data_IF_283047670716
#
_entry.id   IF_283047670716
#
_cell.length_a   1.000
_cell.length_b   1.000
_cell.length_c   1.000
_cell.angle_alpha   90.00
_cell.angle_beta   90.00
_cell.angle_gamma   90.00
#
_symmetry.space_group_name_H-M   'P 1'
#
loop_
_entity.id
_entity.type
_entity.pdbx_description
1 polymer ?
#
# COMPACT_ATOMS: atom_id res chain seq x y z
N UNK A 1 15.09 12.00 -19.40
CA UNK A 1 15.25 10.74 -20.14
C UNK A 1 14.78 9.89 -18.55
N UNK A 2 14.00 10.15 -17.77
CA UNK A 2 13.62 9.74 -16.53
C UNK A 2 12.10 8.88 -16.73
N UNK A 3 11.18 9.05 -17.72
CA UNK A 3 10.16 8.83 -17.90
C UNK A 3 10.33 7.16 -18.61
N UNK A 4 11.18 6.70 -19.33
CA UNK A 4 11.53 5.62 -19.89
C UNK A 4 11.89 4.24 -18.85
N UNK A 5 12.48 4.77 -17.42
CA UNK A 5 12.29 3.84 -16.73
C UNK A 5 11.53 3.65 -15.42
N UNK A 6 10.71 5.43 -15.38
CA UNK A 6 10.16 5.18 -14.10
C UNK A 6 8.55 4.73 -14.66
N UNK A 7 8.25 5.21 -15.72
CA UNK A 7 6.66 5.00 -16.29
C UNK A 7 6.43 3.73 -16.27
N UNK A 8 6.92 2.20 -16.28
CA UNK A 8 6.75 0.93 -16.50
C UNK A 8 6.54 0.67 -14.91
N UNK A 9 7.57 1.30 -14.29
CA UNK A 9 7.38 0.84 -12.33
C UNK A 9 6.34 1.95 -11.85
N UNK A 10 5.49 2.93 -12.91
CA UNK A 10 4.15 3.59 -12.25
C UNK A 10 4.83 4.15 -10.91
N UNK A 11 6.23 4.93 -11.09
CA UNK A 11 6.91 5.41 -9.99
C UNK A 11 7.66 6.80 -10.20
N UNK A 12 6.21 7.62 -11.28
CA UNK A 12 6.81 9.10 -11.32
C UNK A 12 6.84 9.90 -10.31
N UNK A 13 7.75 10.43 -10.52
CA UNK A 13 8.06 12.03 -9.91
C UNK A 13 6.55 12.89 -9.22
N UNK A 14 6.46 13.55 -8.23
CA UNK A 14 5.50 14.42 -8.23
C UNK A 14 6.52 15.84 -8.01
N UNK A 15 5.77 16.72 -8.83
CA UNK A 15 6.29 17.91 -8.31
C UNK A 15 6.12 18.50 -7.08
N UNK A 16 6.92 18.64 -6.36
CA UNK A 16 7.17 19.86 -5.45
C UNK A 16 6.64 21.40 -6.00
N UNK A 17 5.78 22.22 -5.31
CA UNK A 17 5.24 23.57 -5.25
C UNK A 17 6.58 24.18 -4.92
N UNK A 18 7.37 25.29 -5.62
CA UNK A 18 8.77 26.08 -5.60
C UNK A 18 8.17 26.90 -4.05
N UNK A 19 9.01 27.02 -3.05
CA UNK A 19 8.55 27.68 -1.92
C UNK A 19 8.13 27.43 -0.73
N UNK A 20 7.70 26.06 -0.84
CA UNK A 20 6.89 25.42 0.22
C UNK A 20 7.88 24.63 1.15
N UNK A 21 7.85 24.15 2.34
CA UNK A 21 8.32 23.51 3.30
C UNK A 21 8.22 21.62 3.21
N UNK A 22 9.03 21.08 2.19
CA UNK A 22 8.88 19.48 1.90
C UNK A 22 8.86 18.38 2.93
N UNK A 23 9.07 18.94 4.33
CA UNK A 23 8.96 18.44 5.46
C UNK A 23 7.93 16.94 5.54
N UNK A 24 6.86 17.91 5.68
CA UNK A 24 5.44 17.24 6.11
C UNK A 24 5.39 16.15 5.08
N UNK A 25 5.22 16.87 3.76
CA UNK A 25 4.82 15.79 2.56
C UNK A 25 6.24 14.92 2.40
N UNK A 26 7.17 14.79 2.84
CA UNK A 26 8.50 13.76 2.99
C UNK A 26 7.84 12.55 4.18
N UNK A 27 7.29 13.33 5.31
CA UNK A 27 7.03 12.38 6.45
C UNK A 27 5.52 11.85 5.90
N UNK A 28 4.73 12.00 5.31
CA UNK A 28 3.51 11.40 4.88
C UNK A 28 4.29 10.41 4.21
N UNK A 29 4.96 10.97 3.12
CA UNK A 29 5.33 9.99 1.95
C UNK A 29 6.10 8.34 2.84
N UNK A 30 7.28 8.58 3.54
CA UNK A 30 7.68 7.62 4.20
C UNK A 30 6.84 6.19 4.58
N UNK A 31 5.37 7.42 5.57
CA UNK A 31 4.58 6.11 5.99
C UNK A 31 3.62 5.39 5.03
N UNK A 32 3.58 6.04 3.58
CA UNK A 32 2.82 5.66 2.66
C UNK A 32 3.14 4.52 1.94
N UNK A 33 1.90 3.42 1.73
CA UNK A 33 2.36 2.30 0.79
C UNK A 33 1.31 2.91 -0.33
N UNK A 34 2.01 2.40 -1.42
CA UNK A 34 1.32 2.55 -3.10
C UNK A 34 0.63 1.19 -3.00
N UNK A 35 -0.59 0.80 -3.51
CA UNK A 35 -1.24 -0.07 -3.95
C UNK A 35 -1.92 -0.28 -5.16
N UNK A 36 -1.78 -0.69 -5.97
CA UNK A 36 -1.60 -0.85 -7.32
C UNK A 36 -2.36 -2.34 -8.02
N UNK A 37 -3.55 -2.14 -8.51
CA UNK A 37 -3.93 -3.37 -9.27
C UNK A 37 -3.81 -2.99 -11.12
N UNK A 38 -2.62 -4.06 -11.34
CA UNK A 38 -2.40 -3.80 -12.75
C UNK A 38 -3.19 -4.35 -13.49
N UNK A 39 -2.79 -5.84 -14.27
CA UNK A 39 -3.62 -6.45 -15.10
C UNK A 39 -4.40 -7.58 -14.57
N UNK A 40 -4.09 -8.09 -13.12
CA UNK A 40 -4.65 -9.11 -12.61
C UNK A 40 -5.63 -8.51 -11.51
N UNK A 41 -6.69 -9.12 -11.32
CA UNK A 41 -7.53 -8.78 -9.56
C UNK A 41 -7.42 -8.80 -8.28
N UNK A 42 -5.47 -9.04 -8.00
CA UNK A 42 -4.78 -9.09 -6.86
C UNK A 42 -4.17 -7.65 -6.88
N UNK A 43 -3.94 -7.49 -5.71
CA UNK A 43 -2.95 -6.32 -5.08
C UNK A 43 -2.13 -7.25 -3.94
N UNK A 44 -0.50 -6.31 -3.59
CA UNK A 44 -0.08 -7.18 -2.80
C UNK A 44 0.78 -5.84 -2.03
N UNK A 45 0.99 -5.33 -1.04
CA UNK A 45 1.28 -4.34 0.01
C UNK A 45 1.60 -4.57 1.51
N UNK A 46 3.33 -4.18 1.24
CA UNK A 46 3.45 -4.60 3.03
C UNK A 46 2.93 -3.56 3.93
N UNK A 47 2.49 -4.43 4.72
CA UNK A 47 2.46 -3.83 5.79
C UNK A 47 2.57 -3.57 7.31
N UNK A 48 4.04 -4.04 7.42
CA UNK A 48 4.97 -3.77 8.34
C UNK A 48 6.16 -4.74 8.52
N UNK A 49 6.93 -4.95 9.62
CA UNK A 49 8.12 -5.59 9.62
C UNK A 49 8.12 -6.64 10.74
N UNK A 50 8.82 -7.28 11.12
CA UNK A 50 8.96 -8.47 12.01
C UNK A 50 9.18 -7.85 13.70
N UNK A 51 9.82 -6.65 13.64
CA UNK A 51 9.97 -5.89 14.83
C UNK A 51 8.89 -5.08 14.91
N UNK A 52 7.78 -5.01 14.53
CA UNK A 52 7.03 -4.14 15.03
C UNK A 52 5.99 -4.85 16.07
N UNK A 53 5.12 -4.14 16.79
CA UNK A 53 4.25 -5.39 17.97
C UNK A 53 2.48 -5.58 16.97
N UNK A 54 2.28 -6.85 17.20
CA UNK A 54 1.00 -7.55 16.58
C UNK A 54 -0.02 -6.57 16.66
N UNK A 55 -0.21 -5.93 17.18
CA UNK A 55 -1.15 -4.62 17.50
C UNK A 55 -1.24 -3.58 16.44
N UNK A 56 0.18 -3.20 16.31
CA UNK A 56 0.48 -2.40 15.01
C UNK A 56 0.03 -2.36 13.92
N UNK A 57 1.03 -3.74 13.38
CA UNK A 57 0.35 -4.65 12.57
C UNK A 57 -0.72 -4.84 12.31
N UNK A 58 -1.96 -5.10 12.92
CA UNK A 58 -3.44 -5.28 12.51
C UNK A 58 -3.78 -3.99 12.52
N UNK A 59 -3.90 -2.64 12.77
CA UNK A 59 -3.63 -1.45 12.73
C UNK A 59 -3.62 -0.87 11.26
N UNK A 60 -2.73 -1.61 10.78
CA UNK A 60 -2.02 -0.97 9.62
C UNK A 60 -3.22 -1.76 8.67
N UNK A 61 -3.35 -3.22 8.59
CA UNK A 61 -4.43 -3.90 7.72
C UNK A 61 -5.54 -3.35 7.90
N UNK A 62 -5.76 -3.04 8.85
CA UNK A 62 -7.40 -2.40 9.17
C UNK A 62 -6.94 -0.83 8.41
N UNK A 63 -6.65 -0.28 8.28
CA UNK A 63 -6.41 1.11 7.38
C UNK A 63 -6.20 0.82 6.45
N UNK A 64 -5.58 0.01 6.12
CA UNK A 64 -5.51 -0.52 4.49
C UNK A 64 -7.07 -1.20 3.56
N UNK A 65 -7.40 -2.25 4.58
CA UNK A 65 -8.45 -2.58 4.25
C UNK A 65 -9.37 -2.12 4.09
N UNK A 66 -9.86 -0.71 5.20
CA UNK A 66 -11.18 0.15 5.22
C UNK A 66 -10.88 1.33 3.97
N UNK A 67 -9.38 1.41 3.45
CA UNK A 67 -9.12 2.58 2.40
C UNK A 67 -9.69 1.60 1.17
N UNK A 68 -9.45 0.10 1.16
CA UNK A 68 -9.48 -0.48 -0.24
C UNK A 68 -10.95 -0.83 -0.44
N UNK A 69 -12.21 -0.88 1.19
CA UNK A 69 -13.45 -0.98 0.90
C UNK A 69 -13.96 0.19 0.31
N UNK A 70 -13.81 1.33 1.00
CA UNK A 70 -13.87 3.09 0.69
C UNK A 70 -13.41 3.45 -0.96
N UNK A 71 -12.90 2.47 -2.01
CA UNK A 71 -12.32 2.82 -3.24
C UNK A 71 -13.33 1.29 -4.16
N UNK A 72 -13.56 0.36 -3.79
CA UNK A 72 -13.79 -0.49 -4.49
C UNK A 72 -15.38 -0.27 -4.73
N UNK A 73 -15.92 -0.20 -5.57
CA UNK A 73 -17.54 0.23 -6.13
C UNK A 73 -18.66 -0.96 -5.36
N UNK A 74 -18.23 -2.24 -5.51
CA UNK A 74 -18.90 -2.96 -4.61
C UNK A 74 -18.38 -3.25 -3.10
N UNK A 75 -17.22 -2.39 -2.59
CA UNK A 75 -17.26 -2.35 -1.47
C UNK A 75 -16.17 -3.92 -1.13
N UNK A 76 -17.06 -4.66 0.30
CA UNK A 76 -16.46 -5.99 0.53
C UNK A 76 -16.59 -6.73 0.16
N UNK A 77 -17.73 -6.92 -0.98
CA UNK A 77 -17.92 -8.13 -1.98
C UNK A 77 -17.34 -8.34 -2.46
N UNK A 78 -16.68 -7.36 -3.08
CA UNK A 78 -15.53 -7.54 -4.28
C UNK A 78 -14.28 -8.35 -3.63
N UNK A 79 -14.03 -8.44 -2.56
CA UNK A 79 -12.76 -8.84 -2.01
C UNK A 79 -13.17 -10.39 -1.50
N UNK A 80 -12.58 -11.15 -2.28
CA UNK A 80 -12.60 -12.89 -2.35
C UNK A 80 -12.08 -13.54 -0.95
N UNK A 81 -10.87 -13.10 -0.91
CA UNK A 81 -10.33 -13.49 0.01
C UNK A 81 -9.00 -12.73 0.14
N UNK A 82 -8.12 -12.81 2.31
CA UNK A 82 -7.25 -12.05 2.16
C UNK A 82 -6.25 -12.68 2.82
N UNK A 83 -4.76 -12.74 2.53
CA UNK A 83 -3.64 -13.40 3.07
C UNK A 83 -2.95 -12.85 3.77
N UNK A 84 -2.41 -13.27 4.77
CA UNK A 84 -0.98 -12.66 5.62
C UNK A 84 -0.08 -12.98 5.36
N UNK A 85 1.39 -12.95 5.11
CA UNK A 85 2.34 -13.84 5.11
C UNK A 85 3.97 -12.61 5.23
N UNK A 86 4.87 -13.42 6.25
CA UNK A 86 6.10 -13.01 6.27
C UNK A 86 6.59 -12.86 4.60
N UNK A 87 7.81 -12.28 4.43
CA UNK A 87 8.77 -12.57 3.38
C UNK A 87 9.05 -13.97 2.77
N UNK A 88 9.02 -14.78 3.88
CA UNK A 88 9.67 -16.17 3.91
C UNK A 88 9.09 -17.41 4.23
N UNK A 89 7.41 -16.76 4.95
CA UNK A 89 7.01 -17.74 6.23
C UNK A 89 5.52 -17.93 4.73
N UNK A 90 4.58 -19.28 5.56
CA UNK A 90 3.85 -19.44 5.00
C UNK A 90 2.27 -18.48 5.02
N UNK A 91 2.14 -18.22 3.74
CA UNK A 91 0.86 -17.42 3.79
C UNK A 91 -0.37 -18.01 5.12
N UNK A 92 -0.93 -17.23 5.88
CA UNK A 92 -1.97 -17.31 7.11
C UNK A 92 -3.44 -16.60 5.89
N UNK A 93 -4.42 -16.95 6.17
CA UNK A 93 -5.67 -16.95 5.66
C UNK A 93 -6.31 -16.01 6.60
N UNK A 94 -6.55 -14.73 6.74
CA UNK A 94 -7.24 -13.86 7.36
C UNK A 94 -9.01 -13.96 7.20
N UNK A 95 -9.56 -13.80 5.56
CA UNK A 95 -10.70 -14.19 5.11
C UNK A 95 -10.71 -14.81 4.00
#
# INVERSE_FOLDING_TARGET
RLGVVLGPRGKMPRPVPPGGDPTNLINSLKKSVRVRSKGNRTFHAPVGTRAMTPEQIAQNVDALLGRLIGRLERGATNIESAYLKTTMGPAIRLR
#
